data_IF_505928846745
#
_entry.id   IF_505928846745
#
_cell.length_a   1.000
_cell.length_b   1.000
_cell.length_c   1.000
_cell.angle_alpha   90.00
_cell.angle_beta   90.00
_cell.angle_gamma   90.00
#
_symmetry.space_group_name_H-M   'P 1'
#
loop_
_entity.id
_entity.type
_entity.pdbx_description
1 polymer ?
#
# COMPACT_ATOMS: atom_id res chain seq x y z
N UNK A 1 -5.50 8.17 9.51
CA UNK A 1 -5.11 7.43 8.62
C UNK A 1 -5.85 5.87 8.57
N UNK A 2 -6.11 5.19 8.19
CA UNK A 2 -6.93 3.72 7.86
C UNK A 2 -5.93 3.04 7.64
N UNK A 3 -6.47 2.00 8.89
CA UNK A 3 -5.24 0.76 9.22
C UNK A 3 -6.27 -0.51 8.36
N UNK A 4 -5.35 -1.44 7.82
CA UNK A 4 -5.90 -2.61 7.77
C UNK A 4 -4.80 -3.67 8.05
N UNK A 5 -5.31 -4.88 8.44
CA UNK A 5 -4.68 -5.84 9.42
C UNK A 5 -4.70 -7.32 8.29
N UNK A 6 -3.96 -8.35 8.21
CA UNK A 6 -4.13 -9.37 7.47
C UNK A 6 -3.17 -10.19 8.42
N UNK A 7 -4.19 -11.05 9.43
CA UNK A 7 -3.50 -11.90 9.99
C UNK A 7 -3.16 -13.27 9.20
N UNK A 8 -2.12 -13.97 8.99
CA UNK A 8 -1.26 -14.41 8.13
C UNK A 8 -1.02 -15.99 9.45
N UNK A 9 -1.58 -17.29 9.09
CA UNK A 9 -1.05 -18.47 9.82
C UNK A 9 0.08 -18.78 9.31
N UNK A 10 1.03 -19.05 10.36
CA UNK A 10 2.86 -19.18 10.17
C UNK A 10 2.47 -20.80 8.78
N UNK A 11 3.11 -20.24 7.80
CA UNK A 11 3.43 -20.98 6.89
C UNK A 11 4.74 -21.29 7.00
N UNK A 12 5.27 -22.71 8.14
CA UNK A 12 6.16 -22.94 8.93
C UNK A 12 7.34 -23.43 8.03
N UNK A 13 7.09 -23.80 6.75
CA UNK A 13 8.11 -24.18 5.93
C UNK A 13 8.44 -23.33 4.70
N UNK A 14 7.54 -22.69 4.42
CA UNK A 14 7.86 -21.67 3.59
C UNK A 14 8.72 -20.52 3.44
N UNK A 15 9.82 -20.87 2.23
CA UNK A 15 11.31 -20.09 2.92
C UNK A 15 11.36 -18.84 1.48
N UNK A 16 10.17 -19.05 0.82
CA UNK A 16 10.26 -18.07 -0.29
C UNK A 16 8.35 -17.17 -0.34
N UNK A 17 8.44 -16.09 -0.27
CA UNK A 17 7.32 -15.69 -0.23
C UNK A 17 7.22 -13.96 -0.63
N UNK A 18 6.60 -13.28 -1.51
CA UNK A 18 6.02 -12.63 -2.18
C UNK A 18 5.07 -11.13 -1.59
N UNK A 19 5.53 -10.54 -0.83
CA UNK A 19 3.78 -9.47 -0.51
C UNK A 19 4.20 -8.33 -1.71
N UNK A 20 2.95 -7.96 -2.45
CA UNK A 20 3.00 -6.52 -3.21
C UNK A 20 1.85 -6.33 -3.20
N UNK A 21 1.52 -4.86 -2.99
CA UNK A 21 0.51 -3.91 -2.71
C UNK A 21 0.60 -3.45 -4.13
N UNK A 22 -0.76 -3.11 -5.05
CA UNK A 22 -0.51 -2.12 -6.02
C UNK A 22 -1.91 -1.57 -5.46
N UNK A 23 -1.43 0.15 -5.60
CA UNK A 23 -2.87 1.46 -5.84
C UNK A 23 -3.20 1.14 -6.76
N UNK A 24 -4.86 1.44 -7.04
CA UNK A 24 -5.17 1.55 -8.74
C UNK A 24 -4.88 2.72 -9.21
N UNK A 25 -4.22 3.59 -8.83
CA UNK A 25 -3.79 4.72 -9.67
C UNK A 25 -2.44 5.44 -8.52
N UNK A 26 -1.53 5.51 -9.43
CA UNK A 26 -0.23 6.20 -9.32
C UNK A 26 -0.30 7.67 -8.03
N UNK A 27 -1.27 8.24 -8.47
CA UNK A 27 -1.53 9.72 -8.17
C UNK A 27 -2.52 9.76 -7.45
N UNK A 28 -3.04 8.74 -6.63
CA UNK A 28 -3.66 8.19 -5.71
C UNK A 28 -5.53 8.30 -5.43
N UNK A 29 -5.86 8.61 -5.09
CA UNK A 29 -7.46 8.54 -5.37
C UNK A 29 -8.24 9.63 -6.33
N UNK A 30 -8.89 9.43 -6.94
CA UNK A 30 -9.48 10.18 -8.25
C UNK A 30 -11.01 10.73 -7.85
N UNK A 31 -11.23 11.94 -8.14
CA UNK A 31 -13.11 11.84 -8.21
C UNK A 31 -13.49 12.48 -9.76
N UNK A 32 -14.16 11.51 -10.17
CA UNK A 32 -14.61 11.34 -11.47
C UNK A 32 -15.06 13.16 -12.29
N UNK A 33 -15.26 14.05 -10.98
CA UNK A 33 -15.78 15.18 -11.76
C UNK A 33 -15.32 15.60 -12.80
N UNK A 34 -15.74 16.09 -13.74
CA UNK A 34 -15.45 16.60 -15.05
C UNK A 34 -15.38 17.92 -15.23
N UNK A 35 -16.06 18.54 -14.35
CA UNK A 35 -16.46 20.19 -13.78
C UNK A 35 -15.09 20.81 -14.12
N UNK A 36 -14.77 22.14 -15.09
CA UNK A 36 -14.04 23.05 -15.07
C UNK A 36 -13.90 23.64 -14.33
N UNK A 37 -12.82 23.24 -13.32
CA UNK A 37 -12.30 23.88 -12.45
C UNK A 37 -10.50 24.24 -12.75
N UNK A 38 -10.28 25.50 -11.87
CA UNK A 38 -9.26 26.05 -11.64
C UNK A 38 -8.12 24.84 -11.41
N UNK A 39 -6.88 24.22 -12.16
CA UNK A 39 -6.36 23.38 -12.05
C UNK A 39 -4.83 23.93 -11.00
N UNK A 40 -4.81 25.29 -10.91
CA UNK A 40 -3.87 25.99 -10.25
C UNK A 40 -4.47 25.89 -8.48
N UNK A 41 -5.74 26.05 -8.33
CA UNK A 41 -6.18 26.25 -7.34
C UNK A 41 -7.15 25.21 -6.52
N UNK A 42 -7.52 24.22 -7.57
CA UNK A 42 -8.17 23.06 -7.40
C UNK A 42 -7.67 21.67 -7.69
N UNK A 43 -7.79 20.51 -6.78
CA UNK A 43 -7.51 19.43 -7.69
C UNK A 43 -8.66 18.16 -7.87
N UNK A 44 -8.65 17.04 -8.81
CA UNK A 44 -9.71 15.68 -8.58
C UNK A 44 -8.73 15.08 -8.15
N UNK A 45 -7.54 15.08 -7.86
CA UNK A 45 -6.59 14.17 -7.18
C UNK A 45 -5.97 13.89 -5.82
N UNK A 46 -6.11 12.95 -4.91
CA UNK A 46 -6.26 12.96 -3.74
C UNK A 46 -4.57 11.69 -3.13
N UNK A 47 -3.72 12.13 -3.48
CA UNK A 47 -2.73 11.54 -3.01
C UNK A 47 -2.66 10.43 -1.93
N UNK A 48 -2.10 9.58 -1.49
CA UNK A 48 -1.79 8.77 -0.66
C UNK A 48 -0.85 7.56 -0.88
N UNK A 49 -0.19 7.42 0.59
CA UNK A 49 0.88 6.16 1.03
C UNK A 49 0.39 5.13 1.15
N UNK A 50 1.11 3.47 1.30
CA UNK A 50 0.65 2.69 1.41
C UNK A 50 1.93 2.64 2.29
N UNK A 51 1.87 2.50 3.64
CA UNK A 51 2.82 1.92 4.38
C UNK A 51 2.96 0.18 4.90
N UNK A 52 3.71 -0.43 4.80
CA UNK A 52 3.46 -2.22 5.02
C UNK A 52 4.67 -2.46 6.21
N UNK A 53 4.35 -3.25 7.09
CA UNK A 53 5.08 -3.95 8.05
C UNK A 53 4.98 -5.40 8.32
N UNK A 54 6.34 -6.12 8.62
CA UNK A 54 5.96 -7.54 9.18
C UNK A 54 6.85 -8.16 10.11
N UNK A 55 7.15 -9.02 10.21
CA UNK A 55 8.21 -10.09 10.58
C UNK A 55 8.26 -11.15 9.82
N UNK A 56 9.20 -11.58 9.23
CA UNK A 56 9.81 -13.07 8.43
C UNK A 56 10.56 -13.44 8.99
N UNK A 57 10.80 -14.41 8.65
CA UNK A 57 12.50 -14.70 8.01
C UNK A 57 13.32 -14.03 6.89
N UNK A 58 14.57 -13.88 6.57
CA UNK A 58 15.20 -13.43 5.20
C UNK A 58 14.45 -14.96 4.16
N UNK A 59 14.36 -14.39 2.96
CA UNK A 59 14.70 -15.11 1.67
C UNK A 59 15.06 -16.48 1.69
N UNK A 60 14.79 -17.78 1.34
CA UNK A 60 15.51 -19.08 1.41
C UNK A 60 15.98 -19.33 3.09
N UNK A 61 15.88 -18.63 3.74
CA UNK A 61 16.66 -18.86 5.11
C UNK A 61 15.66 -18.70 6.20
N UNK A 62 16.08 -19.35 7.45
CA UNK A 62 15.40 -19.40 9.01
C UNK A 62 15.71 -18.20 9.60
N UNK A 63 16.80 -17.10 9.37
CA UNK A 63 17.34 -15.74 9.92
C UNK A 63 16.00 -14.99 9.92
N UNK A 64 15.71 -14.15 10.89
CA UNK A 64 15.26 -13.48 11.33
C UNK A 64 15.36 -12.17 9.93
N UNK A 65 14.06 -11.35 9.89
CA UNK A 65 14.14 -10.57 9.19
C UNK A 65 12.94 -9.86 9.23
N UNK A 66 12.96 -8.21 9.57
CA UNK A 66 12.04 -7.24 9.26
C UNK A 66 11.78 -7.00 8.01
N UNK A 67 10.24 -7.19 7.77
CA UNK A 67 10.11 -6.86 6.66
C UNK A 67 9.07 -5.24 6.36
N UNK A 68 9.63 -4.40 5.60
CA UNK A 68 8.63 -3.44 5.72
C UNK A 68 9.13 -2.58 4.19
N UNK A 69 8.33 -2.17 3.85
CA UNK A 69 7.91 -1.01 2.28
C UNK A 69 6.49 -0.26 2.31
N UNK A 70 7.45 0.77 1.49
CA UNK A 70 6.23 1.85 1.11
C UNK A 70 6.07 1.75 -0.11
N UNK A 71 4.63 1.70 -1.01
CA UNK A 71 4.12 2.36 -1.99
C UNK A 71 3.69 4.03 -1.83
N UNK A 72 4.74 4.69 -2.16
CA UNK A 72 4.79 6.37 -2.05
C UNK A 72 4.01 6.85 -2.76
N UNK A 73 3.47 7.98 -2.12
CA UNK A 73 2.28 8.80 -2.83
C UNK A 73 2.03 8.82 -4.61
N UNK A 74 3.32 9.22 -5.25
CA UNK A 74 3.60 9.04 -6.73
C UNK A 74 3.67 8.02 -7.07
N UNK A 75 3.74 6.29 -6.22
CA UNK A 75 4.25 5.35 -6.89
C UNK A 75 2.76 4.53 -7.01
N UNK A 76 2.95 3.43 -8.12
CA UNK A 76 1.68 2.48 -8.01
C UNK A 76 1.93 1.26 -7.46
N UNK A 77 2.94 0.89 -7.32
CA UNK A 77 3.23 -0.52 -6.60
C UNK A 77 4.95 -0.70 -6.00
N UNK A 78 4.66 -1.31 -4.95
CA UNK A 78 5.83 -2.20 -4.36
C UNK A 78 5.97 -3.13 -3.48
N UNK A 79 6.78 -4.00 -3.70
CA UNK A 79 7.04 -5.48 -2.94
C UNK A 79 8.11 -5.63 -1.80
N UNK A 80 8.24 -6.84 -1.15
CA UNK A 80 8.82 -7.23 -0.61
C UNK A 80 9.23 -8.76 -0.92
N UNK A 81 9.75 -9.40 -1.01
CA UNK A 81 10.25 -10.95 -0.49
C UNK A 81 10.70 -11.29 1.11
N UNK A 82 10.50 -12.45 1.29
CA UNK A 82 10.67 -12.73 2.79
C UNK A 82 10.75 -14.09 2.80
N UNK A 83 11.55 -14.84 3.69
CA UNK A 83 11.15 -16.69 4.07
C UNK A 83 9.95 -16.39 5.13
N UNK A 84 9.87 -17.45 5.93
CA UNK A 84 8.46 -17.93 7.06
C UNK A 84 7.63 -16.74 7.59
N UNK A 85 6.80 -16.28 7.10
CA UNK A 85 6.01 -15.56 8.40
C UNK A 85 5.79 -15.79 9.64
N UNK A 86 6.46 -14.60 10.63
CA UNK A 86 6.41 -14.71 11.69
C UNK A 86 5.23 -13.76 12.56
N UNK A 87 4.97 -13.16 12.02
CA UNK A 87 4.03 -11.83 12.82
C UNK A 87 2.62 -11.53 11.69
N UNK A 88 1.58 -10.91 12.30
CA UNK A 88 0.40 -10.06 11.34
C UNK A 88 1.39 -9.27 10.35
N UNK A 89 0.41 -9.47 9.46
CA UNK A 89 0.75 -8.36 8.12
C UNK A 89 0.24 -7.02 8.42
N UNK A 90 0.53 -5.56 8.29
CA UNK A 90 -0.39 -4.37 8.74
C UNK A 90 0.27 -3.75 7.71
N UNK A 91 -0.88 -2.99 7.41
CA UNK A 91 -1.11 -1.79 6.26
C UNK A 91 -1.66 -0.63 6.74
N UNK A 92 -0.92 0.48 6.07
CA UNK A 92 -1.79 1.65 6.80
C UNK A 92 -1.79 2.89 5.55
N UNK A 93 -2.87 2.97 5.38
CA UNK A 93 -3.58 4.14 4.49
C UNK A 93 -3.10 5.51 4.81
N UNK A 94 -2.08 6.00 4.62
CA UNK A 94 -1.84 7.61 4.97
C UNK A 94 -2.45 8.43 4.07
N UNK A 95 -3.13 9.68 4.13
CA UNK A 95 -3.51 10.42 3.05
C UNK A 95 -3.03 11.93 4.27
N UNK A 96 -2.09 12.37 3.62
CA UNK A 96 -1.82 13.81 3.72
C UNK A 96 -2.63 14.60 3.22
N UNK A 97 -2.38 15.91 4.12
CA UNK A 97 -3.74 17.38 3.33
C UNK A 97 -2.59 17.58 2.10
N UNK A 98 -3.52 17.67 1.56
CA UNK A 98 -3.70 18.00 0.31
C UNK A 98 -3.03 19.60 -0.40
N UNK A 99 -2.59 19.86 -0.87
CA UNK A 99 -1.34 20.89 -1.74
C UNK A 99 -2.72 22.02 -2.39
N UNK A 100 -3.22 21.61 -2.89
CA UNK A 100 -4.63 22.34 -3.47
C UNK A 100 -5.77 21.93 -2.92
N UNK A 101 -7.01 22.92 -3.34
CA UNK A 101 -8.34 22.48 -2.49
C UNK A 101 -8.69 21.50 -3.37
N UNK A 102 -9.73 21.17 -2.68
CA UNK A 102 -10.56 19.38 -3.35
C UNK A 102 -11.75 19.79 -3.91
N UNK A 103 -11.93 19.50 -5.04
CA UNK A 103 -13.49 19.25 -5.37
C UNK A 103 -14.33 19.13 -4.64
N UNK A 104 -15.26 19.46 -4.31
CA UNK A 104 -16.58 18.80 -4.00
C UNK A 104 -16.63 17.19 -4.80
N UNK A 105 -17.23 15.99 -3.84
CA UNK A 105 -17.57 14.61 -4.42
C UNK A 105 -16.56 13.63 -4.00
N UNK A 106 -16.61 12.09 -4.40
CA UNK A 106 -16.28 11.55 -3.63
C UNK A 106 -15.01 11.03 -4.49
N UNK A 107 -13.80 10.93 -4.01
CA UNK A 107 -12.65 10.49 -4.12
C UNK A 107 -12.57 8.59 -4.19
N UNK A 108 -12.05 8.38 -5.04
CA UNK A 108 -12.21 6.66 -4.90
C UNK A 108 -10.59 6.25 -5.33
N UNK A 109 -10.21 5.12 -4.87
CA UNK A 109 -9.39 4.07 -5.55
C UNK A 109 -9.17 2.70 -4.77
N UNK A 110 -8.71 1.95 -5.27
CA UNK A 110 -8.45 0.41 -4.99
C UNK A 110 -7.65 -0.10 -4.61
N UNK A 111 -7.15 -0.70 -3.43
CA UNK A 111 -5.73 -1.25 -3.01
C UNK A 111 -5.64 -2.75 -3.09
N UNK A 112 -4.80 -3.05 -4.02
CA UNK A 112 -4.62 -4.54 -4.06
C UNK A 112 -4.06 -5.45 -3.38
N UNK A 113 -3.87 -6.55 -2.49
CA UNK A 113 -2.65 -6.71 -1.61
C UNK A 113 -2.74 -8.01 -2.41
N UNK A 114 -1.45 -8.63 -3.01
CA UNK A 114 -0.98 -9.90 -3.45
C UNK A 114 -0.32 -10.18 -2.82
N UNK A 115 -0.12 -11.66 -2.12
CA UNK A 115 0.61 -12.61 -1.21
C UNK A 115 0.87 -13.81 -2.27
N UNK A 116 1.94 -14.01 -2.27
CA UNK A 116 2.83 -15.02 -3.57
C UNK A 116 3.76 -16.20 -2.52
N UNK A 117 3.45 -17.22 -3.08
CA UNK A 117 4.11 -18.67 -2.45
C UNK A 117 4.74 -19.10 -3.63
N UNK A 118 6.48 -18.89 -3.52
CA UNK A 118 7.54 -19.17 -4.52
C UNK A 118 8.32 -20.78 -4.10
#
# INVERSE_FOLDING_TARGET
PATAQIQTNVAGCNTRNLVRVTKGNPDGMSNPSTSGYDPAQFTNKLPYSVAVAFNGSAPNSAAAQAGSFNVDASEQTDSQLHGAWKSVFTMNVNVPPPSLSLLAGTYTDTVNVTLTVQ
#
